data_IF_392975525380
#
_entry.id   IF_392975525380
#
_cell.length_a   1.000
_cell.length_b   1.000
_cell.length_c   1.000
_cell.angle_alpha   90.00
_cell.angle_beta   90.00
_cell.angle_gamma   90.00
#
_symmetry.space_group_name_H-M   'P 1'
#
loop_
_entity.id
_entity.type
_entity.pdbx_description
1 polymer ?
#
# COMPACT_ATOMS: atom_id res chain seq x y z
N UNK A 1 18.44 15.82 2.07
CA UNK A 1 19.18 14.87 2.25
C UNK A 1 18.33 13.75 2.32
N UNK A 2 18.40 12.99 1.12
CA UNK A 2 17.75 12.35 0.22
C UNK A 2 18.04 10.91 0.94
N UNK A 3 16.85 10.57 1.67
CA UNK A 3 16.43 9.01 1.97
C UNK A 3 16.55 7.95 1.31
N UNK A 4 17.98 7.64 1.06
CA UNK A 4 18.30 5.98 0.40
C UNK A 4 17.82 4.89 0.95
N UNK A 5 16.34 5.32 0.82
CA UNK A 5 15.51 3.69 0.76
C UNK A 5 15.99 2.30 -0.65
N UNK A 6 17.25 2.20 -0.60
CA UNK A 6 17.68 1.30 -0.95
C UNK A 6 16.53 0.15 -0.23
N UNK A 7 16.04 -1.30 -1.04
CA UNK A 7 15.67 -1.84 -0.40
C UNK A 7 16.18 -3.12 -0.71
N UNK A 8 17.54 -2.98 0.04
CA UNK A 8 18.66 -4.27 0.18
C UNK A 8 19.30 -3.60 1.78
N UNK A 9 18.44 -4.26 2.47
CA UNK A 9 19.15 -4.29 3.36
C UNK A 9 18.74 -5.74 4.39
N UNK A 10 19.34 -6.74 4.41
CA UNK A 10 19.66 -8.05 5.35
C UNK A 10 20.12 -9.09 4.90
N UNK A 11 21.59 -8.73 4.72
CA UNK A 11 22.51 -9.90 4.70
C UNK A 11 23.42 -9.70 5.91
N UNK A 12 24.12 -10.69 6.30
CA UNK A 12 25.40 -10.39 7.51
C UNK A 12 24.78 -10.33 8.85
N UNK A 13 25.03 -11.89 9.75
CA UNK A 13 25.20 -11.88 10.52
C UNK A 13 25.84 -13.37 10.85
N UNK A 14 26.59 -14.46 9.82
CA UNK A 14 26.76 -15.51 10.37
C UNK A 14 28.12 -15.29 11.09
N UNK A 15 28.22 -15.81 12.50
CA UNK A 15 29.64 -15.99 13.24
C UNK A 15 29.26 -16.53 14.56
N UNK A 16 30.54 -17.70 14.24
CA UNK A 16 30.71 -19.09 14.61
C UNK A 16 30.40 -19.39 16.39
N UNK A 17 30.19 -20.45 16.92
CA UNK A 17 30.35 -20.84 18.15
C UNK A 17 31.51 -20.86 18.79
N UNK A 18 31.97 -20.97 19.87
CA UNK A 18 32.40 -22.40 20.68
C UNK A 18 31.71 -22.20 22.19
N UNK A 19 32.10 -23.38 23.02
CA UNK A 19 31.36 -23.84 24.41
C UNK A 19 31.50 -23.54 25.42
N UNK A 20 30.51 -23.61 26.53
CA UNK A 20 30.54 -24.30 27.68
C UNK A 20 29.76 -24.24 28.41
N UNK A 21 28.93 -25.60 28.90
CA UNK A 21 28.95 -26.36 30.65
C UNK A 21 28.63 -24.77 31.45
N UNK A 22 27.65 -24.67 32.77
CA UNK A 22 26.71 -25.93 33.10
C UNK A 22 26.25 -25.55 33.97
N UNK A 23 25.30 -25.96 34.46
CA UNK A 23 24.36 -26.38 36.18
C UNK A 23 24.05 -24.98 36.43
N UNK A 24 22.93 -25.25 36.81
CA UNK A 24 21.72 -24.30 37.79
C UNK A 24 20.12 -24.75 37.68
N UNK A 25 19.63 -25.67 38.10
CA UNK A 25 18.19 -25.75 38.36
C UNK A 25 17.85 -24.80 39.59
N UNK A 26 16.69 -24.32 39.54
CA UNK A 26 15.70 -23.69 40.26
C UNK A 26 14.01 -23.52 39.58
N UNK A 27 13.37 -23.83 40.78
CA UNK A 27 12.08 -24.06 39.53
C UNK A 27 11.17 -22.40 40.55
N UNK A 28 9.68 -22.59 39.65
CA UNK A 28 8.66 -21.55 40.24
C UNK A 28 8.49 -20.22 40.51
N UNK A 29 7.70 -19.47 39.74
CA UNK A 29 6.38 -18.99 39.93
C UNK A 29 5.90 -17.99 39.29
N UNK A 30 5.45 -17.87 38.18
CA UNK A 30 3.85 -17.60 37.98
C UNK A 30 3.29 -16.12 39.15
N UNK A 31 3.43 -15.46 37.93
CA UNK A 31 1.94 -14.67 37.83
C UNK A 31 1.68 -13.58 36.87
N UNK A 32 0.44 -13.00 36.67
CA UNK A 32 0.14 -11.96 35.68
C UNK A 32 0.03 -12.31 34.34
N UNK A 33 -0.74 -11.74 33.36
CA UNK A 33 -2.58 -11.77 33.76
C UNK A 33 -2.86 -11.69 32.33
N UNK A 34 -3.29 -12.67 31.56
CA UNK A 34 -4.03 -12.87 29.94
C UNK A 34 -4.87 -11.80 30.13
N UNK A 35 -5.30 -10.15 29.57
CA UNK A 35 -6.12 -9.48 29.13
C UNK A 35 -6.52 -10.14 27.92
N UNK A 36 -7.12 -10.65 27.56
CA UNK A 36 -7.92 -11.19 26.55
C UNK A 36 -8.65 -10.10 25.88
N UNK A 37 -8.55 -9.17 24.86
CA UNK A 37 -9.11 -8.56 24.30
C UNK A 37 -10.38 -9.20 23.21
N UNK A 38 -11.19 -9.14 24.00
CA UNK A 38 -12.72 -9.23 23.34
C UNK A 38 -13.26 -8.24 22.30
N UNK A 39 -13.19 -8.83 21.13
CA UNK A 39 -13.69 -7.66 20.29
C UNK A 39 -15.04 -7.91 19.62
N UNK A 40 -15.35 -9.00 19.89
CA UNK A 40 -17.36 -9.15 19.70
C UNK A 40 -18.10 -8.30 20.70
N UNK A 41 -17.52 -7.17 21.73
CA UNK A 41 -18.60 -6.32 22.44
C UNK A 41 -19.31 -5.20 21.49
N UNK A 42 -18.36 -4.94 20.07
CA UNK A 42 -18.64 -3.65 19.66
C UNK A 42 -19.58 -3.55 18.43
N UNK A 43 -20.01 -4.79 18.11
CA UNK A 43 -21.34 -4.66 17.24
C UNK A 43 -23.20 -5.14 17.54
N UNK A 44 -22.99 -4.52 18.65
CA UNK A 44 -24.63 -5.01 18.86
C UNK A 44 -24.84 -3.20 20.20
N UNK A 45 -25.09 -2.38 19.50
CA UNK A 45 -25.49 -1.05 19.72
C UNK A 45 -25.66 -0.18 18.80
N UNK A 46 -26.03 -0.38 17.72
CA UNK A 46 -27.20 0.62 16.90
C UNK A 46 -28.10 -0.11 15.64
N UNK A 47 -29.04 -0.69 16.34
CA UNK A 47 -30.56 -0.70 15.62
C UNK A 47 -31.71 0.28 16.18
N UNK A 48 -31.11 1.26 15.88
CA UNK A 48 -32.92 2.49 16.01
C UNK A 48 -33.87 2.25 15.09
N UNK A 49 -34.67 1.36 15.59
CA UNK A 49 -35.77 1.21 14.70
C UNK A 49 -36.63 2.95 14.74
N UNK A 50 -37.02 3.36 13.15
CA UNK A 50 -38.32 4.04 13.52
C UNK A 50 -38.40 5.19 12.14
N UNK A 51 -39.32 4.01 11.42
CA UNK A 51 -40.02 5.13 10.12
C UNK A 51 -41.35 5.68 10.75
N UNK A 52 -41.22 6.53 11.33
CA UNK A 52 -42.39 6.98 11.17
C UNK A 52 -42.59 9.29 10.68
N UNK A 53 -43.17 9.40 10.10
CA UNK A 53 -44.32 10.48 9.73
C UNK A 53 -43.82 11.87 10.59
N UNK A 54 -43.21 12.55 9.30
CA UNK A 54 -43.27 14.10 9.91
C UNK A 54 -44.63 14.63 8.83
N UNK A 55 -45.43 14.86 9.54
CA UNK A 55 -46.61 16.08 8.84
C UNK A 55 -46.68 17.04 9.69
N UNK A 56 -46.80 18.36 8.51
CA UNK A 56 -47.27 19.44 8.75
C UNK A 56 -47.41 20.01 10.34
N UNK A 57 -46.57 21.10 10.87
CA UNK A 57 -47.25 22.46 11.14
C UNK A 57 -46.56 23.56 10.90
N UNK A 58 -47.34 24.51 10.34
CA UNK A 58 -47.71 25.99 9.34
C UNK A 58 -47.11 27.47 10.35
N UNK A 59 -46.37 27.88 9.58
CA UNK A 59 -45.71 29.00 9.48
C UNK A 59 -46.28 29.75 10.84
N UNK A 60 -45.39 30.70 11.55
CA UNK A 60 -45.11 31.42 12.15
C UNK A 60 -43.99 32.02 12.26
N UNK A 61 -43.73 33.41 11.64
CA UNK A 61 -42.59 34.18 11.33
C UNK A 61 -41.12 33.67 12.37
N UNK A 62 -39.97 33.65 11.52
CA UNK A 62 -38.71 33.80 12.11
C UNK A 62 -37.80 33.96 10.57
N UNK A 63 -37.35 35.14 10.71
CA UNK A 63 -36.30 35.77 9.56
C UNK A 63 -35.13 34.79 9.78
N UNK A 64 -35.00 33.47 9.90
CA UNK A 64 -34.26 32.81 9.85
C UNK A 64 -33.02 33.09 8.48
N UNK A 65 -32.11 34.36 8.91
CA UNK A 65 -30.69 33.99 7.98
C UNK A 65 -30.30 32.83 7.51
N UNK A 66 -30.52 32.57 6.48
CA UNK A 66 -29.74 31.14 5.56
C UNK A 66 -28.79 31.00 6.31
N UNK A 67 -28.03 29.61 6.45
CA UNK A 67 -26.95 30.02 7.03
C UNK A 67 -26.24 30.05 6.20
N UNK A 68 -25.32 30.96 5.81
CA UNK A 68 -24.29 31.37 4.30
C UNK A 68 -23.27 30.05 4.42
N UNK A 69 -23.94 29.43 2.99
CA UNK A 69 -22.85 28.33 2.70
C UNK A 69 -22.14 28.45 2.92
N UNK A 70 -21.06 28.06 3.66
CA UNK A 70 -19.60 28.54 3.58
C UNK A 70 -18.80 28.06 2.12
N UNK A 71 -18.47 29.14 1.94
CA UNK A 71 -18.04 29.00 0.54
C UNK A 71 -16.55 27.71 0.91
N UNK A 72 -16.63 26.88 0.31
CA UNK A 72 -15.98 25.51 0.09
C UNK A 72 -14.67 26.30 -0.70
N UNK A 73 -13.90 26.76 0.47
CA UNK A 73 -12.53 27.60 -0.31
C UNK A 73 -12.16 26.33 -0.67
N UNK A 74 -12.07 26.24 -2.13
CA UNK A 74 -11.32 25.28 -3.41
C UNK A 74 -9.71 25.07 -2.38
N UNK A 75 -9.59 24.17 -2.72
CA UNK A 75 -8.27 23.85 -1.94
C UNK A 75 -6.93 24.24 -3.01
N UNK A 76 -6.13 24.85 -2.13
CA UNK A 76 -4.73 25.24 -2.95
C UNK A 76 -4.07 24.47 -3.57
N UNK A 77 -4.20 24.42 -5.05
CA UNK A 77 -3.87 23.31 -5.75
C UNK A 77 -2.36 23.62 -5.41
N UNK A 78 -1.19 22.80 -4.59
CA UNK A 78 0.12 22.82 -4.79
C UNK A 78 0.63 21.77 -5.69
N UNK A 79 1.48 22.07 -7.19
CA UNK A 79 1.78 21.40 -7.84
C UNK A 79 2.95 20.30 -7.56
N UNK A 80 3.92 20.99 -5.98
CA UNK A 80 4.56 19.58 -5.69
C UNK A 80 3.84 18.50 -4.76
N UNK A 81 2.81 18.81 -4.19
CA UNK A 81 2.07 18.00 -3.80
C UNK A 81 1.57 16.87 -4.59
N UNK A 82 1.52 17.65 -5.87
CA UNK A 82 0.93 16.30 -6.97
C UNK A 82 1.79 15.53 -7.21
N UNK A 83 2.98 15.94 -7.17
CA UNK A 83 4.57 15.65 -8.14
C UNK A 83 4.72 14.11 -7.06
N UNK A 84 4.84 14.63 -5.57
CA UNK A 84 5.11 13.50 -4.29
C UNK A 84 4.55 12.62 -4.24
N UNK A 85 2.83 12.76 -4.35
CA UNK A 85 2.06 11.60 -4.50
C UNK A 85 2.25 10.85 -5.59
N UNK A 86 2.10 11.11 -6.73
CA UNK A 86 2.46 10.49 -7.93
C UNK A 86 3.54 9.61 -8.12
N UNK A 87 5.00 10.27 -7.69
CA UNK A 87 5.94 9.61 -6.90
C UNK A 87 5.85 8.08 -6.63
N UNK A 88 5.14 8.39 -5.03
CA UNK A 88 4.64 7.31 -4.26
C UNK A 88 3.66 6.29 -5.06
N UNK A 89 2.54 6.93 -5.85
CA UNK A 89 1.71 5.60 -6.59
C UNK A 89 2.52 4.86 -7.54
N UNK A 90 3.07 5.90 -8.15
CA UNK A 90 4.74 5.18 -9.85
C UNK A 90 5.15 4.07 -8.54
N UNK A 91 6.13 4.32 -7.49
CA UNK A 91 6.86 3.28 -6.55
C UNK A 91 5.93 2.33 -6.55
N UNK A 92 4.45 2.21 -5.94
CA UNK A 92 3.41 1.00 -5.75
C UNK A 92 3.76 0.35 -7.22
N UNK A 93 3.49 1.18 -8.26
CA UNK A 93 3.64 0.08 -9.30
C UNK A 93 4.90 -0.57 -10.11
N UNK A 94 6.12 0.06 -9.35
CA UNK A 94 7.17 -0.31 -10.01
C UNK A 94 6.99 -1.45 -8.84
N UNK A 95 6.92 -1.65 -7.68
CA UNK A 95 6.86 -2.48 -6.54
C UNK A 95 5.97 -3.59 -7.40
N UNK A 96 4.96 -3.98 -7.90
CA UNK A 96 4.05 -4.91 -8.34
C UNK A 96 4.45 -5.17 -9.53
N UNK A 97 5.04 -4.55 -10.58
CA UNK A 97 6.06 -4.87 -11.27
C UNK A 97 7.03 -6.06 -10.62
N UNK A 98 7.93 -5.87 -9.45
CA UNK A 98 9.14 -6.26 -8.94
C UNK A 98 8.35 -7.69 -8.25
N UNK A 99 7.48 -7.38 -7.97
CA UNK A 99 6.71 -8.94 -7.15
C UNK A 99 6.27 -9.70 -7.90
N UNK A 100 5.54 -9.55 -9.27
CA UNK A 100 5.09 -10.30 -10.57
C UNK A 100 6.73 -10.58 -10.64
N UNK A 101 7.75 -10.51 -10.82
CA UNK A 101 9.10 -10.84 -11.35
C UNK A 101 9.57 -12.05 -10.43
N UNK A 102 9.41 -11.80 -8.90
CA UNK A 102 9.92 -12.75 -8.23
C UNK A 102 8.80 -13.84 -8.06
N UNK A 103 7.72 -13.80 -8.11
CA UNK A 103 6.78 -14.92 -8.06
C UNK A 103 6.47 -15.88 -9.45
N UNK A 104 6.96 -14.90 -10.74
CA UNK A 104 7.32 -15.92 -12.10
C UNK A 104 9.05 -16.14 -12.08
N UNK A 105 9.76 -16.23 -11.78
CA UNK A 105 11.48 -16.52 -11.23
C UNK A 105 11.64 -17.73 -10.21
N UNK A 106 10.40 -18.04 -9.22
CA UNK A 106 10.79 -18.78 -8.61
C UNK A 106 11.24 -18.33 -7.34
N UNK A 107 12.05 -16.71 -6.54
CA UNK A 107 13.43 -16.66 -6.44
C UNK A 107 12.62 -15.67 -5.57
N UNK A 108 11.39 -16.12 -4.97
CA UNK A 108 10.90 -15.18 -4.31
C UNK A 108 11.00 -15.88 -2.53
N UNK A 109 11.83 -17.13 -2.32
CA UNK A 109 11.99 -17.95 -1.18
C UNK A 109 13.35 -17.37 -0.81
N UNK A 110 14.04 -16.98 -1.53
CA UNK A 110 15.44 -16.23 -1.36
C UNK A 110 15.30 -15.04 -0.32
N UNK A 111 14.42 -14.22 -0.92
CA UNK A 111 14.34 -12.67 -0.04
C UNK A 111 13.70 -12.67 1.32
N UNK A 112 14.10 -12.17 2.13
CA UNK A 112 13.88 -12.21 3.42
C UNK A 112 12.54 -11.47 3.82
N UNK A 113 12.04 -11.14 2.85
CA UNK A 113 10.45 -10.65 2.13
C UNK A 113 9.69 -12.19 2.33
N UNK A 114 9.56 -13.49 3.04
CA UNK A 114 8.68 -14.80 2.83
C UNK A 114 7.64 -14.63 2.28
N UNK A 115 6.93 -13.55 2.34
CA UNK A 115 5.70 -13.12 2.12
C UNK A 115 4.92 -12.44 1.24
N UNK A 116 4.40 -12.53 0.32
CA UNK A 116 3.60 -12.61 -0.31
C UNK A 116 3.21 -10.61 0.01
N UNK A 117 2.24 -11.68 1.19
CA UNK A 117 1.18 -10.35 2.43
C UNK A 117 2.06 -9.44 2.58
N UNK A 118 3.37 -9.67 3.22
CA UNK A 118 4.04 -8.71 3.34
C UNK A 118 4.50 -7.45 2.24
N UNK A 119 4.50 -7.52 1.38
CA UNK A 119 4.73 -7.33 0.11
C UNK A 119 3.42 -6.38 -0.15
N UNK A 120 2.54 -6.65 -0.02
CA UNK A 120 1.48 -6.35 -0.49
C UNK A 120 0.54 -5.22 0.42
N UNK A 121 0.70 -5.43 2.37
CA UNK A 121 1.19 -4.83 3.05
C UNK A 121 1.96 -3.47 3.24
N UNK A 122 3.15 -3.39 2.81
CA UNK A 122 3.99 -2.66 2.31
C UNK A 122 3.86 -1.71 1.43
N UNK A 123 3.14 -2.09 0.33
CA UNK A 123 2.67 -1.51 -0.67
C UNK A 123 1.43 -0.33 -0.17
N UNK A 124 0.91 -0.64 0.57
CA UNK A 124 -0.36 -0.50 1.13
C UNK A 124 0.00 0.84 1.97
N UNK A 125 0.77 0.63 3.27
CA UNK A 125 1.01 1.21 4.37
C UNK A 125 2.59 2.20 4.23
N UNK A 126 3.07 1.49 4.22
CA UNK A 126 4.75 2.41 3.46
C UNK A 126 4.64 3.53 2.61
N UNK A 127 4.05 3.13 1.48
CA UNK A 127 3.48 4.00 0.15
C UNK A 127 1.93 4.71 0.69
N UNK A 128 1.66 4.84 1.67
CA UNK A 128 0.29 5.51 2.23
C UNK A 128 -0.75 5.43 0.79
N UNK A 129 -0.61 4.38 -0.13
CA UNK A 129 -1.28 4.37 -1.23
C UNK A 129 -2.77 5.18 -0.92
N UNK A 130 -3.40 4.55 -0.03
CA UNK A 130 -4.75 5.18 -0.35
C UNK A 130 -4.57 6.46 0.02
N UNK A 131 -3.56 7.11 1.22
CA UNK A 131 -3.33 8.82 1.20
C UNK A 131 -3.73 9.42 0.10
N UNK A 132 -2.30 8.79 -0.82
CA UNK A 132 -2.10 10.09 -2.04
C UNK A 132 -2.76 9.43 -2.72
N UNK A 133 -3.86 8.34 -2.98
CA UNK A 133 -4.96 8.91 -3.97
C UNK A 133 -5.53 9.65 -3.67
N UNK A 134 -5.75 9.99 -2.62
CA UNK A 134 -7.14 10.97 -2.22
C UNK A 134 -6.26 12.26 -2.73
N UNK A 135 -4.96 12.58 -2.07
CA UNK A 135 -4.22 14.08 -2.35
C UNK A 135 -4.01 13.91 -3.82
N UNK A 136 -3.80 12.97 -4.81
CA UNK A 136 -4.05 13.13 -6.39
C UNK A 136 -5.21 13.89 -6.73
N UNK A 137 -6.33 12.89 -6.31
CA UNK A 137 -7.52 13.00 -6.96
C UNK A 137 -8.53 14.08 -6.76
N UNK A 138 -7.58 15.30 -5.71
CA UNK A 138 -7.84 16.56 -6.16
C UNK A 138 -7.30 17.59 -7.30
N UNK A 139 -6.79 16.90 -7.89
CA UNK A 139 -5.79 17.48 -9.21
C UNK A 139 -6.88 16.96 -10.39
N UNK A 140 -7.50 16.07 -10.38
CA UNK A 140 -8.12 15.32 -11.42
C UNK A 140 -9.88 16.78 -11.49
N UNK A 141 -9.86 16.50 -13.08
CA UNK A 141 -10.95 17.74 -13.71
C UNK A 141 -12.59 17.22 -12.95
N UNK A 142 -13.27 18.14 -12.71
CA UNK A 142 -14.48 18.04 -11.98
C UNK A 142 -15.40 16.50 -12.29
N UNK A 143 -15.24 16.38 -13.65
CA UNK A 143 -16.11 15.64 -14.74
C UNK A 143 -15.54 13.74 -14.13
N UNK A 144 -14.46 13.79 -13.97
CA UNK A 144 -13.71 12.36 -13.96
C UNK A 144 -13.46 12.28 -11.83
N UNK A 145 -13.53 12.48 -11.43
CA UNK A 145 -13.69 12.83 -9.71
C UNK A 145 -14.47 11.51 -9.31
N UNK A 146 -15.49 11.19 -9.85
CA UNK A 146 -16.11 9.45 -9.56
C UNK A 146 -15.52 8.95 -10.71
N UNK A 147 -14.86 8.97 -11.72
CA UNK A 147 -13.92 7.66 -12.32
C UNK A 147 -12.67 7.65 -11.17
N UNK A 148 -11.96 8.55 -11.15
CA UNK A 148 -10.86 8.60 -10.03
C UNK A 148 -10.94 7.72 -8.92
N UNK A 149 -12.29 8.04 -8.26
CA UNK A 149 -12.43 7.33 -6.70
C UNK A 149 -12.34 5.75 -6.82
N UNK A 150 -13.71 5.60 -8.03
CA UNK A 150 -13.82 4.27 -8.45
C UNK A 150 -12.24 2.98 -8.68
N UNK A 151 -11.55 3.47 -9.51
CA UNK A 151 -10.33 3.10 -9.52
C UNK A 151 -8.91 3.34 -9.06
N UNK A 152 -9.06 4.40 -7.88
CA UNK A 152 -8.70 4.22 -6.69
C UNK A 152 -8.98 3.44 -5.38
N UNK A 153 -9.96 2.72 -5.35
CA UNK A 153 -10.78 1.91 -4.70
C UNK A 153 -10.53 0.54 -4.72
N UNK A 154 -10.47 0.16 -6.41
CA UNK A 154 -10.36 -0.97 -7.03
C UNK A 154 -8.86 -1.50 -6.89
N UNK A 155 -8.01 -0.45 -6.95
CA UNK A 155 -6.54 -0.37 -7.12
C UNK A 155 -6.26 -0.83 -5.81
N UNK A 156 -6.72 -0.30 -4.26
CA UNK A 156 -6.29 -0.67 -2.99
C UNK A 156 -7.10 -1.94 -2.79
N UNK A 157 -7.97 -2.29 -3.46
CA UNK A 157 -9.13 -3.71 -2.49
C UNK A 157 -8.44 -4.69 -3.64
N UNK A 158 -7.81 -4.48 -4.41
CA UNK A 158 -6.69 -5.65 -5.47
C UNK A 158 -5.71 -5.92 -4.19
N UNK A 159 -5.09 -5.20 -4.32
CA UNK A 159 -3.88 -5.52 -2.73
C UNK A 159 -4.36 -5.91 -1.50
N UNK A 160 -5.53 -5.26 -0.74
CA UNK A 160 -6.28 -6.26 0.24
C UNK A 160 -6.69 -7.64 0.15
N UNK A 161 -7.00 -7.75 -0.86
CA UNK A 161 -7.36 -9.05 -1.42
C UNK A 161 -6.18 -10.37 -1.29
N UNK A 162 -5.30 -9.46 -1.87
CA UNK A 162 -3.77 -10.20 -1.11
C UNK A 162 -3.48 -10.65 -0.12
N UNK A 163 -3.48 -9.36 0.99
CA UNK A 163 -3.39 -9.69 2.40
C UNK A 163 -3.85 -10.26 3.14
N UNK A 164 -5.86 -10.15 2.47
CA UNK A 164 -7.12 -11.45 3.18
C UNK A 164 -6.83 -12.70 2.96
N UNK A 165 -6.02 -13.00 1.49
CA UNK A 165 -6.09 -14.53 1.11
C UNK A 165 -5.15 -15.01 1.87
N UNK A 166 -3.51 -14.67 2.31
CA UNK A 166 -2.80 -15.14 2.89
C UNK A 166 -2.62 -15.49 4.31
N UNK A 167 -2.68 -16.50 5.11
CA UNK A 167 -2.25 -16.51 6.26
C UNK A 167 -0.96 -15.02 7.16
N UNK A 168 -1.14 -14.73 7.78
CA UNK A 168 0.18 -14.03 8.33
C UNK A 168 1.98 -14.71 8.32
N UNK A 169 1.58 -15.84 8.77
CA UNK A 169 2.95 -17.24 8.56
C UNK A 169 2.30 -18.01 7.22
N UNK A 170 3.30 -17.54 6.13
CA UNK A 170 3.34 -17.80 4.81
C UNK A 170 4.57 -19.31 5.69
N UNK A 171 3.83 -20.65 5.87
CA UNK A 171 5.21 -21.68 5.49
C UNK A 171 5.84 -21.25 4.23
N UNK A 172 7.21 -21.63 4.54
CA UNK A 172 8.26 -21.62 3.27
C UNK A 172 8.04 -22.62 2.29
N UNK A 173 6.72 -22.91 2.03
CA UNK A 173 6.58 -23.54 0.89
C UNK A 173 5.99 -23.06 -0.32
N UNK A 174 6.23 -23.86 -1.20
CA UNK A 174 5.99 -22.79 -2.87
C UNK A 174 4.15 -22.37 -3.02
N UNK A 175 3.92 -21.11 -3.57
CA UNK A 175 3.06 -20.59 -3.84
C UNK A 175 2.32 -21.99 -4.74
N UNK A 176 0.98 -22.37 -4.54
CA UNK A 176 0.44 -23.43 -5.26
C UNK A 176 0.02 -22.34 -6.78
N UNK A 177 -0.40 -23.15 -8.01
CA UNK A 177 -0.68 -22.48 -8.95
C UNK A 177 -1.54 -21.72 -9.19
N UNK A 178 -2.61 -21.96 -8.31
CA UNK A 178 -3.91 -21.64 -8.41
C UNK A 178 -3.50 -19.85 -7.11
N UNK A 179 -2.94 -20.15 -6.60
CA UNK A 179 -2.40 -18.85 -5.50
C UNK A 179 -1.81 -17.91 -6.43
N UNK A 180 -0.38 -18.41 -6.91
CA UNK A 180 0.40 -17.57 -8.04
C UNK A 180 -0.30 -16.68 -8.85
N UNK A 181 -1.03 -17.63 -9.74
CA UNK A 181 -2.19 -17.30 -10.52
C UNK A 181 -3.29 -15.98 -9.89
N UNK A 182 -3.73 -16.41 -8.97
CA UNK A 182 -4.45 -15.39 -8.17
C UNK A 182 -3.84 -14.00 -7.73
N UNK A 183 -2.18 -14.17 -7.14
CA UNK A 183 -1.92 -12.79 -6.80
C UNK A 183 -1.47 -12.13 -8.13
N UNK A 184 -0.61 -13.14 -8.97
CA UNK A 184 -0.06 -12.43 -10.52
C UNK A 184 -1.31 -11.48 -11.01
N UNK A 185 -3.03 -11.63 -11.21
CA UNK A 185 -3.64 -11.63 -11.69
C UNK A 185 -4.51 -9.65 -10.23
N UNK A 186 -4.12 -9.88 -8.74
CA UNK A 186 -4.66 -8.96 -8.37
C UNK A 186 -2.96 -7.58 -8.45
N UNK A 187 -1.95 -7.92 -8.61
CA UNK A 187 -0.94 -7.52 -8.86
C UNK A 187 -1.17 -6.48 -9.94
N UNK A 188 -1.62 -7.09 -11.16
CA UNK A 188 -1.51 -6.78 -12.00
C UNK A 188 -2.85 -5.57 -12.75
N UNK A 189 -4.04 -5.80 -12.11
CA UNK A 189 -5.16 -5.37 -11.85
C UNK A 189 -4.89 -4.01 -10.77
N UNK A 190 -4.08 -4.40 -9.58
CA UNK A 190 -3.75 -2.89 -9.12
C UNK A 190 -2.46 -2.13 -10.58
N UNK A 191 -1.85 -2.28 -10.75
CA UNK A 191 -1.26 -1.23 -11.94
C UNK A 191 -2.11 -1.06 -12.72
N UNK A 192 -2.64 -1.82 -13.43
CA UNK A 192 -3.77 -1.36 -14.37
C UNK A 192 -4.46 -0.30 -13.87
N UNK A 193 -5.04 -0.12 -12.77
CA UNK A 193 -6.36 0.67 -12.30
C UNK A 193 -5.58 2.20 -11.94
N UNK A 194 -4.05 1.79 -11.31
CA UNK A 194 -3.50 2.87 -10.78
C UNK A 194 -2.54 3.81 -12.00
N UNK A 195 -1.82 2.76 -13.41
CA UNK A 195 -2.23 3.44 -14.76
C UNK A 195 -3.65 4.16 -15.20
N UNK A 196 -4.42 3.77 -15.29
CA UNK A 196 -5.73 4.43 -15.44
C UNK A 196 -5.94 5.70 -14.44
N UNK A 197 -5.82 5.86 -13.41
CA UNK A 197 -5.77 6.64 -12.41
C UNK A 197 -5.23 7.94 -13.10
N UNK A 198 -3.86 7.55 -13.27
CA UNK A 198 -2.66 8.44 -13.55
C UNK A 198 -2.66 9.33 -15.05
N UNK A 199 -3.58 8.56 -15.62
CA UNK A 199 -4.25 9.55 -17.00
C UNK A 199 -5.18 10.10 -16.99
N UNK A 200 -5.79 10.27 -15.34
CA UNK A 200 -7.16 11.36 -15.41
C UNK A 200 -6.41 12.99 -14.68
N UNK A 201 -5.03 12.60 -14.50
CA UNK A 201 -4.03 13.55 -13.84
C UNK A 201 -3.69 14.71 -14.91
N UNK A 202 -3.13 15.83 -14.27
CA UNK A 202 -2.41 16.36 -15.89
C UNK A 202 -1.04 15.87 -15.53
N UNK A 203 -0.61 15.76 -17.15
CA UNK A 203 0.16 15.09 -17.89
C UNK A 203 1.67 15.14 -17.26
N UNK A 204 1.79 17.11 -17.61
CA UNK A 204 3.31 17.64 -17.04
C UNK A 204 3.73 16.71 -15.74
N UNK A 205 3.07 16.89 -14.92
CA UNK A 205 3.37 16.71 -13.79
C UNK A 205 3.68 14.72 -13.05
N UNK A 206 2.84 14.09 -13.91
CA UNK A 206 2.68 12.66 -13.81
C UNK A 206 4.00 12.04 -15.27
N UNK A 207 4.10 12.86 -16.20
CA UNK A 207 5.26 12.21 -16.92
C UNK A 207 6.99 12.64 -16.04
N UNK A 208 7.00 13.72 -15.27
CA UNK A 208 7.87 13.89 -14.91
C UNK A 208 8.14 13.06 -13.40
N UNK A 209 7.22 12.70 -12.71
CA UNK A 209 7.05 11.86 -11.45
C UNK A 209 7.57 10.60 -12.26
N UNK A 210 7.13 9.63 -13.16
CA UNK A 210 7.32 8.72 -13.80
C UNK A 210 8.42 8.63 -14.48
N UNK A 211 9.62 9.39 -15.27
CA UNK A 211 10.71 9.51 -15.39
C UNK A 211 11.64 10.05 -14.55
N UNK A 212 11.28 10.38 -12.98
CA UNK A 212 11.86 10.37 -12.13
C UNK A 212 12.33 8.75 -11.09
N UNK A 213 11.21 8.28 -10.95
CA UNK A 213 10.85 6.58 -10.80
C UNK A 213 11.96 5.87 -11.70
N UNK A 214 11.87 6.03 -13.14
CA UNK A 214 12.68 5.09 -13.87
C UNK A 214 13.90 5.41 -13.84
N UNK A 215 14.50 6.82 -13.56
CA UNK A 215 15.70 7.52 -13.49
C UNK A 215 16.77 6.49 -12.37
N UNK A 216 15.67 6.52 -10.89
CA UNK A 216 16.03 6.36 -9.25
C UNK A 216 16.61 4.64 -10.03
N UNK A 217 15.63 4.11 -10.83
CA UNK A 217 15.61 2.22 -11.09
C UNK A 217 16.86 2.44 -12.44
N UNK A 218 17.24 2.86 -12.63
CA UNK A 218 17.89 2.42 -13.57
C UNK A 218 19.53 3.09 -13.04
N UNK A 219 19.52 4.11 -12.18
CA UNK A 219 20.83 4.01 -11.43
C UNK A 219 21.09 2.69 -10.18
N UNK A 220 19.93 2.67 -9.63
CA UNK A 220 19.59 1.74 -8.44
C UNK A 220 20.42 0.02 -9.18
N UNK A 221 19.71 0.16 -10.36
CA UNK A 221 20.24 -1.82 -11.38
C UNK A 221 21.89 -1.18 -11.71
N UNK A 222 21.94 -0.32 -12.33
CA UNK A 222 23.61 0.07 -12.20
C UNK A 222 24.51 0.22 -10.67
N UNK A 223 24.23 0.61 -10.21
CA UNK A 223 24.93 0.93 -8.37
C UNK A 223 24.77 -0.37 -8.23
N UNK A 224 23.80 -1.66 -8.33
CA UNK A 224 23.88 -2.77 -7.43
C UNK A 224 25.28 -3.56 -8.48
N UNK A 225 25.01 -3.74 -9.43
CA UNK A 225 26.18 -4.14 -10.53
C UNK A 225 27.19 -3.83 -10.50
N UNK A 226 27.72 -3.11 -10.21
CA UNK A 226 29.21 -2.35 -9.37
C UNK A 226 29.63 -2.60 -8.13
N UNK A 227 28.63 -2.39 -7.39
CA UNK A 227 29.08 -3.13 -6.20
C UNK A 227 29.16 -4.38 -5.79
N UNK A 228 28.35 -5.11 -6.05
CA UNK A 228 28.09 -6.80 -5.91
C UNK A 228 28.66 -7.42 -6.94
N UNK A 229 29.30 -7.04 -8.32
CA UNK A 229 29.64 -7.60 -9.21
C UNK A 229 28.46 -8.71 -10.13
N UNK A 230 27.59 -8.47 -9.52
CA UNK A 230 26.48 -9.47 -10.16
C UNK A 230 24.69 -8.89 -10.61
N UNK A 231 24.33 -9.45 -11.51
CA UNK A 231 23.02 -8.63 -12.03
C UNK A 231 22.09 -8.39 -10.87
N UNK A 232 21.26 -7.65 -10.38
CA UNK A 232 20.08 -7.14 -9.71
C UNK A 232 19.04 -8.43 -9.64
N UNK A 233 18.88 -9.39 -8.72
CA UNK A 233 18.20 -10.28 -8.76
C UNK A 233 16.20 -10.22 -8.94
N UNK A 234 16.04 -8.74 -8.98
CA UNK A 234 14.47 -8.62 -9.78
C UNK A 234 14.97 -7.15 -10.33
N UNK A 235 15.71 -6.55 -11.58
CA UNK A 235 15.92 -5.73 -11.97
C UNK A 235 14.93 -5.28 -13.04
N UNK A 236 14.62 -4.10 -13.28
CA UNK A 236 13.82 -3.75 -14.28
C UNK A 236 14.09 -4.22 -15.63
N UNK A 237 12.99 -4.60 -16.27
CA UNK A 237 13.31 -4.89 -17.86
C UNK A 237 13.74 -4.14 -18.54
N UNK A 238 15.12 -4.09 -19.63
CA UNK A 238 15.10 -2.87 -20.43
C UNK A 238 14.01 -2.45 -21.06
N UNK A 239 13.66 -1.12 -20.93
CA UNK A 239 12.28 -0.65 -21.93
C UNK A 239 12.86 -0.15 -23.30
N UNK A 240 12.28 -1.12 -24.43
CA UNK A 240 12.67 -1.00 -25.68
C UNK A 240 12.22 0.70 -26.16
#
# INVERSE_FOLDING_TARGET
AAMLFVLAACALSGGSAPPARGVGATALSRLHSSAVFDRRALFRAASSVSSAAFAASLLAGSVARAPALAAVVAPVKNEEDLREAVVLIARVMEATEQEERLINSGKYKDLQRKSVKNAATMMLENYALQRNLVRAAIFVPGENVAEASRLSQEATEALNQIVGYFPAELSVGELERPQKEFVLRALSATRANLASFLALLPTPAVKTALAQVRSENELNAADYQKIFGEPMLNAPPPRS
#
